data_IF_496283366065
#
_entry.id   IF_496283366065
#
_cell.length_a   1.000
_cell.length_b   1.000
_cell.length_c   1.000
_cell.angle_alpha   90.00
_cell.angle_beta   90.00
_cell.angle_gamma   90.00
#
_symmetry.space_group_name_H-M   'P 1'
#
loop_
_entity.id
_entity.type
_entity.pdbx_description
1 polymer ?
#
# COMPACT_ATOMS: atom_id res chain seq x y z
N UNK A 1 -6.53 8.67 -7.00
CA UNK A 1 -7.13 7.23 -7.25
C UNK A 1 -7.31 6.45 -6.13
N UNK A 2 -7.41 7.21 -4.77
CA UNK A 2 -7.94 6.22 -3.90
C UNK A 2 -9.55 5.96 -3.76
N UNK A 3 -9.92 7.21 -3.79
CA UNK A 3 -11.27 7.14 -4.25
C UNK A 3 -12.21 6.92 -5.52
N UNK A 4 -11.84 6.32 -6.51
CA UNK A 4 -11.57 5.46 -7.62
C UNK A 4 -11.84 4.64 -7.37
N UNK A 5 -11.08 3.57 -6.69
CA UNK A 5 -10.67 2.45 -5.95
C UNK A 5 -11.82 2.04 -4.78
N UNK A 6 -12.23 2.62 -3.73
CA UNK A 6 -13.28 2.77 -2.86
C UNK A 6 -14.60 2.65 -3.75
N UNK A 7 -14.81 3.84 -5.04
CA UNK A 7 -16.22 3.47 -5.64
C UNK A 7 -16.59 2.11 -5.95
N UNK A 8 -15.20 1.69 -6.93
CA UNK A 8 -15.31 0.23 -7.43
C UNK A 8 -15.27 -0.92 -6.54
N UNK A 9 -15.00 -0.95 -5.40
CA UNK A 9 -15.38 -1.54 -4.20
C UNK A 9 -16.65 -1.68 -3.88
N UNK A 10 -17.04 -0.48 -3.36
CA UNK A 10 -18.88 -0.48 -3.68
C UNK A 10 -19.33 -1.03 -4.33
N UNK A 11 -18.83 -1.10 -5.44
CA UNK A 11 -19.90 -1.09 -7.26
C UNK A 11 -19.44 -2.80 -6.71
N UNK A 12 -18.49 -3.38 -6.35
CA UNK A 12 -18.16 -5.05 -6.73
C UNK A 12 -19.30 -5.35 -5.60
N UNK A 13 -19.31 -4.86 -4.24
CA UNK A 13 -19.90 -4.89 -2.74
C UNK A 13 -21.41 -5.45 -3.42
N UNK A 14 -22.13 -4.12 -4.02
CA UNK A 14 -23.17 -3.93 -4.30
C UNK A 14 -23.54 -4.82 -5.45
N UNK A 15 -23.10 -5.49 -6.54
CA UNK A 15 -22.88 -6.60 -7.29
C UNK A 15 -22.78 -8.21 -6.93
N UNK A 16 -21.98 -8.25 -6.12
CA UNK A 16 -22.35 -9.46 -5.03
C UNK A 16 -23.31 -9.86 -4.40
N UNK A 17 -23.86 -8.99 -3.09
CA UNK A 17 -25.51 -8.35 -2.72
C UNK A 17 -26.18 -9.08 -3.89
N UNK A 18 -26.50 -8.49 -5.04
CA UNK A 18 -27.36 -8.33 -6.07
C UNK A 18 -27.55 -9.75 -6.72
N UNK A 19 -26.29 -10.59 -6.75
CA UNK A 19 -26.03 -11.59 -7.40
C UNK A 19 -26.59 -12.82 -6.09
N UNK A 20 -26.34 -12.69 -5.25
CA UNK A 20 -26.80 -13.73 -4.02
C UNK A 20 -28.01 -13.45 -3.51
N UNK A 21 -28.53 -12.13 -4.17
CA UNK A 21 -30.21 -12.00 -4.09
C UNK A 21 -30.90 -12.87 -5.00
N UNK A 22 -30.39 -12.46 -6.39
CA UNK A 22 -31.09 -13.21 -7.22
C UNK A 22 -30.74 -14.57 -7.21
N UNK A 23 -29.72 -15.22 -6.86
CA UNK A 23 -29.71 -17.04 -6.33
C UNK A 23 -30.51 -17.48 -5.31
N UNK A 24 -30.84 -16.38 -4.31
CA UNK A 24 -31.30 -16.76 -3.51
C UNK A 24 -33.40 -16.97 -3.47
N UNK A 25 -33.44 -16.36 -4.46
CA UNK A 25 -35.24 -16.09 -5.17
C UNK A 25 -35.03 -17.45 -5.72
N UNK A 26 -33.88 -18.14 -6.22
CA UNK A 26 -33.92 -19.64 -7.35
C UNK A 26 -33.56 -20.86 -5.96
N UNK A 27 -32.76 -20.67 -5.22
CA UNK A 27 -32.73 -21.75 -4.56
C UNK A 27 -31.74 -21.36 -3.29
N UNK A 28 -32.65 -21.66 -2.34
CA UNK A 28 -31.26 -21.37 -0.64
C UNK A 28 -30.49 -21.90 -0.43
N UNK A 29 -30.20 -23.11 -1.00
CA UNK A 29 -29.38 -23.90 -0.60
C UNK A 29 -28.16 -23.15 -1.31
N UNK A 30 -28.21 -23.12 -2.64
CA UNK A 30 -27.19 -22.47 -3.88
C UNK A 30 -26.69 -21.47 -3.48
N UNK A 31 -27.68 -20.48 -3.15
CA UNK A 31 -27.59 -18.95 -2.08
C UNK A 31 -26.56 -18.89 -1.14
N UNK A 32 -26.40 -19.78 -0.08
CA UNK A 32 -25.08 -20.15 0.92
C UNK A 32 -24.00 -20.57 0.36
N UNK A 33 -23.66 -21.40 -0.72
CA UNK A 33 -22.58 -22.05 -1.11
C UNK A 33 -21.97 -20.56 -1.68
N UNK A 34 -22.93 -19.82 -2.97
CA UNK A 34 -22.56 -18.66 -3.89
C UNK A 34 -22.08 -17.15 -2.83
N UNK A 35 -22.96 -17.02 -2.08
CA UNK A 35 -22.87 -15.90 -1.19
C UNK A 35 -21.59 -15.78 -0.53
N UNK A 36 -20.83 -17.51 0.31
CA UNK A 36 -19.65 -17.26 1.04
C UNK A 36 -18.41 -17.22 0.13
N UNK A 37 -18.68 -18.14 -1.63
CA UNK A 37 -17.85 -17.85 -2.34
C UNK A 37 -17.22 -16.41 -2.48
N UNK A 38 -18.00 -15.79 -2.70
CA UNK A 38 -18.50 -14.00 -3.14
C UNK A 38 -17.59 -13.63 -2.25
N UNK A 39 -18.10 -14.04 -0.53
CA UNK A 39 -17.23 -13.15 0.39
C UNK A 39 -16.01 -13.39 0.36
N UNK A 40 -15.26 -14.54 0.43
CA UNK A 40 -14.12 -14.96 0.22
C UNK A 40 -13.48 -13.59 -0.91
N UNK A 41 -13.98 -13.70 -2.23
CA UNK A 41 -13.72 -12.89 -3.00
C UNK A 41 -13.46 -11.51 -2.59
N UNK A 42 -14.44 -11.04 -2.14
CA UNK A 42 -14.63 -9.35 -1.56
C UNK A 42 -13.18 -9.09 -0.59
N UNK A 43 -13.31 -10.29 0.35
CA UNK A 43 -12.06 -10.60 1.59
C UNK A 43 -10.69 -10.39 0.81
N UNK A 44 -10.63 -11.04 -0.17
CA UNK A 44 -9.14 -11.44 -0.60
C UNK A 44 -9.33 -9.91 -1.35
N UNK A 45 -9.99 -9.36 -2.16
CA UNK A 45 -9.85 -8.09 -2.97
C UNK A 45 -9.76 -7.04 -1.86
N UNK A 46 -10.50 -6.77 -1.01
CA UNK A 46 -9.89 -5.98 0.40
C UNK A 46 -8.47 -6.28 1.28
N UNK A 47 -8.17 -7.37 1.07
CA UNK A 47 -6.85 -7.74 1.99
C UNK A 47 -5.26 -7.33 0.64
N UNK A 48 -5.25 -7.46 -0.68
CA UNK A 48 -4.85 -7.26 -1.34
C UNK A 48 -4.56 -5.57 -2.09
N UNK A 49 -5.68 -5.07 -1.65
CA UNK A 49 -5.61 -3.29 -1.75
C UNK A 49 -5.78 -2.39 -0.31
N UNK A 50 -5.41 -3.48 0.45
CA UNK A 50 -5.63 -2.68 1.93
C UNK A 50 -4.76 -1.81 2.31
N UNK A 51 -3.45 -1.85 1.80
CA UNK A 51 -2.41 -0.43 1.80
C UNK A 51 -3.44 0.40 0.68
N UNK A 52 -3.56 0.30 -0.20
CA UNK A 52 -4.11 1.45 -0.97
C UNK A 52 -5.69 2.02 -0.83
N UNK A 53 -6.52 1.02 0.27
CA UNK A 53 -7.70 1.54 0.93
C UNK A 53 -7.57 2.33 2.22
N UNK A 54 -6.58 1.66 2.94
CA UNK A 54 -6.91 1.85 4.46
C UNK A 54 -5.12 2.58 4.54
N UNK A 55 -4.27 2.31 3.98
CA UNK A 55 -3.36 3.30 4.61
C UNK A 55 -3.36 5.00 4.65
N UNK A 56 -3.01 5.70 5.54
CA UNK A 56 -3.35 6.89 5.80
C UNK A 56 -2.32 8.10 5.32
N UNK A 57 -2.18 8.31 3.70
CA UNK A 57 -1.80 9.43 3.21
C UNK A 57 -0.63 8.77 2.54
N UNK A 58 -0.49 9.30 1.01
CA UNK A 58 0.61 9.62 0.57
C UNK A 58 1.69 10.32 1.32
N UNK A 59 1.10 11.01 2.63
CA UNK A 59 1.72 11.94 3.59
C UNK A 59 2.95 11.03 4.08
N UNK A 60 2.88 9.96 4.61
CA UNK A 60 3.36 9.25 5.63
C UNK A 60 4.70 8.58 4.53
N UNK A 61 4.57 8.20 3.21
CA UNK A 61 5.11 7.51 2.31
C UNK A 61 6.03 8.93 1.68
N UNK A 62 5.52 9.98 1.72
CA UNK A 62 6.39 11.19 1.02
C UNK A 62 7.63 11.37 2.47
N UNK A 63 7.19 11.45 3.41
CA UNK A 63 8.33 11.41 4.97
C UNK A 63 8.87 10.27 4.88
N UNK A 64 8.57 9.05 4.64
CA UNK A 64 9.76 7.79 4.91
C UNK A 64 11.25 8.43 3.66
N UNK A 65 10.37 8.28 2.05
CA UNK A 65 11.17 8.79 1.22
C UNK A 65 12.45 9.82 2.01
N UNK A 66 11.47 10.90 2.18
CA UNK A 66 12.71 12.02 2.73
C UNK A 66 13.55 11.39 4.23
N UNK A 67 12.84 11.08 4.97
CA UNK A 67 14.44 10.60 5.62
C UNK A 67 15.06 9.72 5.15
N UNK A 68 14.47 8.30 4.45
CA UNK A 68 15.70 7.73 3.73
C UNK A 68 17.09 8.41 2.72
N UNK A 69 16.35 9.67 2.13
CA UNK A 69 17.49 10.25 1.19
C UNK A 69 18.12 11.19 1.86
N UNK A 70 17.93 11.65 3.44
CA UNK A 70 18.65 12.21 4.41
C UNK A 70 19.25 11.60 5.10
N UNK A 71 18.86 9.81 5.61
CA UNK A 71 20.15 9.15 5.88
C UNK A 71 20.93 8.95 5.17
N UNK A 72 20.55 8.17 4.02
CA UNK A 72 21.80 8.10 3.02
C UNK A 72 22.38 9.49 2.81
N UNK A 73 22.08 10.30 2.52
CA UNK A 73 23.68 11.68 2.31
C UNK A 73 23.84 11.73 3.42
N UNK A 74 23.30 11.34 4.82
CA UNK A 74 24.11 11.37 5.66
C UNK A 74 25.38 10.67 6.15
N UNK A 75 24.98 9.54 5.27
CA UNK A 75 26.23 7.82 5.50
C UNK A 75 27.37 8.54 4.52
N UNK A 76 26.97 8.80 3.01
CA UNK A 76 27.36 9.36 2.52
C UNK A 76 28.73 10.31 2.99
N UNK A 77 28.08 11.67 3.64
CA UNK A 77 28.76 12.66 4.06
C UNK A 77 30.14 11.90 5.34
N UNK A 78 29.46 10.80 6.31
CA UNK A 78 30.24 10.59 6.80
C UNK A 78 31.72 9.64 6.62
N UNK A 79 31.25 8.58 5.21
CA UNK A 79 31.87 7.90 4.91
C UNK A 79 33.28 8.59 4.00
N UNK A 80 32.68 9.92 3.28
CA UNK A 80 33.70 10.91 2.69
C UNK A 80 34.77 11.38 3.55
N UNK A 81 33.67 11.86 5.23
CA UNK A 81 34.71 12.23 6.17
C UNK A 81 35.60 11.48 6.20
N UNK A 82 35.28 10.24 6.39
CA UNK A 82 36.61 9.00 6.86
C UNK A 82 37.16 9.01 5.88
N UNK A 83 37.38 8.89 5.37
CA UNK A 83 38.11 8.59 3.72
C UNK A 83 39.07 10.07 3.74
N UNK A 84 38.71 11.16 4.27
CA UNK A 84 39.51 12.34 4.40
C UNK A 84 39.36 13.36 3.21
N UNK A 85 38.25 12.98 2.34
CA UNK A 85 38.32 13.88 1.15
C UNK A 85 37.26 15.43 1.35
N UNK A 86 36.95 15.45 2.64
CA UNK A 86 36.69 16.50 3.19
C UNK A 86 37.92 18.07 3.80
N UNK A 87 37.71 18.86 2.94
CA UNK A 87 38.57 19.75 3.40
C UNK A 87 38.45 20.10 4.78
N UNK A 88 39.20 19.74 6.00
CA UNK A 88 39.32 19.95 7.06
C UNK A 88 39.20 18.81 7.86
N UNK A 89 39.91 17.28 7.94
CA UNK A 89 39.75 16.25 8.10
C UNK A 89 41.35 15.68 7.91
N UNK A 90 41.45 15.43 9.63
CA UNK A 90 42.71 15.15 9.83
C UNK A 90 43.62 14.51 8.79
N UNK A 91 43.43 13.46 7.92
CA UNK A 91 43.99 12.89 6.93
C UNK A 91 43.66 13.61 5.60
N UNK A 92 43.57 14.90 5.60
CA UNK A 92 42.76 15.16 4.35
C UNK A 92 43.99 15.80 3.10
N UNK A 93 44.60 14.27 2.00
CA UNK A 93 45.47 14.42 1.24
C UNK A 93 44.63 15.41 -0.05
N UNK A 94 44.87 16.93 -0.15
CA UNK A 94 44.12 17.48 -1.54
C UNK A 94 45.47 17.40 -2.40
N UNK A 95 44.87 16.82 -3.69
CA UNK A 95 45.52 16.50 -4.76
C UNK A 95 45.38 17.82 -5.51
#
# INVERSE_FOLDING_TARGET
>A
MRTFKITIAWILVAFCVGITGAVYLQSQGAAVAVGSLLSLVLVSFLYDHRTSIFSPGEAKAKKKDELTGTAVAQGVALTRLAEGEVRGSPNYSGN
#
